data_IF_379420450057
#
_entry.id   IF_379420450057
#
_cell.length_a   1.000
_cell.length_b   1.000
_cell.length_c   1.000
_cell.angle_alpha   90.00
_cell.angle_beta   90.00
_cell.angle_gamma   90.00
#
_symmetry.space_group_name_H-M   'P 1'
#
loop_
_entity.id
_entity.type
_entity.pdbx_description
1 polymer ?
#
# COMPACT_ATOMS: atom_id res chain seq x y z
N UNK A 1 -17.06 6.31 14.51
CA UNK A 1 -16.05 7.20 15.73
C UNK A 1 -16.64 8.86 15.64
N UNK A 2 -16.08 9.67 16.70
CA UNK A 2 -16.27 11.16 16.79
C UNK A 2 -14.49 11.52 16.25
N UNK A 3 -14.68 13.03 15.70
CA UNK A 3 -13.16 13.70 15.69
C UNK A 3 -12.68 13.74 17.07
N UNK A 4 -13.14 14.34 17.87
CA UNK A 4 -12.93 13.94 19.55
C UNK A 4 -12.77 12.81 20.37
N UNK A 5 -13.12 11.70 19.85
CA UNK A 5 -12.67 10.27 20.09
C UNK A 5 -11.62 9.98 19.46
N UNK A 6 -10.99 10.41 18.19
CA UNK A 6 -9.98 10.16 17.97
C UNK A 6 -9.13 10.65 18.23
N UNK A 7 -8.93 12.38 18.69
CA UNK A 7 -7.95 13.07 19.01
C UNK A 7 -7.73 12.61 20.64
N UNK A 8 -8.54 11.97 21.60
CA UNK A 8 -8.21 11.88 22.57
C UNK A 8 -7.22 10.13 22.30
N UNK A 9 -7.71 9.51 21.90
CA UNK A 9 -7.20 7.83 21.88
C UNK A 9 -5.81 8.69 21.41
N UNK A 10 -5.77 9.47 20.10
CA UNK A 10 -4.54 9.94 19.88
C UNK A 10 -3.35 10.39 20.89
N UNK A 11 -3.49 11.05 21.56
CA UNK A 11 -3.03 11.80 22.45
C UNK A 11 -2.40 10.63 23.83
N UNK A 12 -3.36 9.60 24.24
CA UNK A 12 -3.11 8.97 24.93
C UNK A 12 -2.00 7.78 24.28
N UNK A 13 -2.23 7.47 23.34
CA UNK A 13 -1.35 6.78 22.59
C UNK A 13 -0.02 7.52 22.28
N UNK A 14 0.16 8.94 21.80
CA UNK A 14 1.70 9.39 22.26
C UNK A 14 1.84 9.66 23.64
N UNK A 15 1.42 9.83 25.00
CA UNK A 15 1.69 9.72 25.86
C UNK A 15 2.22 8.55 26.74
N UNK A 16 1.51 7.53 26.24
CA UNK A 16 1.78 6.02 26.02
C UNK A 16 3.35 5.43 25.85
N UNK A 17 3.81 5.77 24.17
CA UNK A 17 4.60 5.85 23.17
C UNK A 17 6.03 6.58 23.71
N UNK A 18 5.94 7.68 24.04
CA UNK A 18 6.74 8.59 24.83
C UNK A 18 7.36 8.04 26.12
N UNK A 19 7.29 7.16 26.86
CA UNK A 19 7.79 6.61 27.64
C UNK A 19 8.18 4.89 27.65
N UNK A 20 7.50 4.71 26.04
CA UNK A 20 7.67 3.76 25.29
C UNK A 20 8.59 3.48 24.07
N UNK A 21 9.96 3.46 24.20
CA UNK A 21 10.41 4.53 22.78
C UNK A 21 10.51 2.78 21.98
N UNK A 22 10.68 2.10 22.34
CA UNK A 22 10.70 0.68 22.01
C UNK A 22 9.53 0.54 20.80
N UNK A 23 8.38 0.70 21.37
CA UNK A 23 7.07 0.55 21.08
C UNK A 23 6.32 -0.22 21.98
N UNK A 24 4.98 0.07 22.09
CA UNK A 24 3.94 -1.03 22.78
C UNK A 24 3.25 -2.23 21.63
N UNK A 25 2.80 -3.24 22.79
CA UNK A 25 2.18 -4.03 22.25
C UNK A 25 0.38 -3.48 22.00
N UNK A 26 -0.30 -4.07 21.08
CA UNK A 26 -1.68 -3.54 20.47
C UNK A 26 -2.62 -4.05 21.43
N UNK A 27 -2.14 -5.14 23.08
CA UNK A 27 -2.86 -4.88 24.48
C UNK A 27 -2.86 -3.88 25.43
N UNK A 28 -0.89 -3.42 25.29
CA UNK A 28 -0.84 -2.74 26.12
C UNK A 28 -1.44 -0.87 25.77
N UNK A 29 -1.95 -0.91 24.17
CA UNK A 29 -2.42 0.85 23.57
C UNK A 29 -3.70 0.53 24.46
N UNK A 30 -4.85 -0.61 24.19
CA UNK A 30 -6.21 -0.89 24.23
C UNK A 30 -6.30 -0.58 26.14
N UNK A 31 -5.37 -1.33 26.58
CA UNK A 31 -5.51 -1.09 28.33
C UNK A 31 -5.07 0.38 28.58
N UNK A 32 -4.11 0.72 27.99
CA UNK A 32 -3.96 2.61 28.23
C UNK A 32 -5.16 3.35 27.87
N UNK A 33 -5.83 3.42 26.76
CA UNK A 33 -7.39 3.42 26.25
C UNK A 33 -8.70 3.73 27.58
N UNK A 34 -8.82 2.09 27.92
CA UNK A 34 -9.16 1.69 28.79
C UNK A 34 -9.28 2.64 30.14
N UNK A 35 -8.02 2.68 30.40
CA UNK A 35 -7.36 3.45 31.35
C UNK A 35 -7.75 5.16 32.09
N UNK A 36 -7.70 5.58 30.44
CA UNK A 36 -8.10 6.90 30.03
C UNK A 36 -9.49 7.22 29.96
N UNK A 37 -10.30 5.90 30.08
CA UNK A 37 -11.73 6.31 30.16
C UNK A 37 -12.48 6.50 28.73
N UNK A 38 -11.12 5.98 27.64
CA UNK A 38 -11.49 5.42 26.30
C UNK A 38 -12.51 4.32 26.41
N UNK A 39 -13.70 4.52 26.48
CA UNK A 39 -14.60 2.85 25.88
C UNK A 39 -14.49 2.23 24.91
N UNK A 40 -13.05 1.05 24.65
CA UNK A 40 -13.44 0.01 23.89
C UNK A 40 -14.15 -0.98 23.52
N UNK A 41 -14.89 -1.01 24.51
CA UNK A 41 -16.09 -1.87 25.09
C UNK A 41 -17.40 -1.57 24.71
N UNK A 42 -18.48 -2.12 24.05
CA UNK A 42 -19.64 -2.09 23.58
C UNK A 42 -20.54 -3.20 24.25
N UNK A 43 -21.63 -3.24 24.20
CA UNK A 43 -22.56 -3.92 24.80
C UNK A 43 -22.24 -5.51 23.97
N UNK A 44 -21.95 -5.94 22.97
CA UNK A 44 -22.00 -6.93 22.18
C UNK A 44 -19.79 -7.32 21.19
N UNK A 45 -19.74 -7.95 22.10
CA UNK A 45 -18.31 -8.77 21.66
C UNK A 45 -17.70 -8.90 20.53
N UNK A 46 -18.40 -8.53 19.43
CA UNK A 46 -18.53 -8.22 18.00
C UNK A 46 -18.31 -6.63 18.00
N UNK A 47 -18.97 -5.97 18.05
CA UNK A 47 -18.81 -4.37 18.24
C UNK A 47 -17.19 -4.04 18.99
N UNK A 48 -17.24 -4.76 19.32
CA UNK A 48 -15.74 -3.95 20.32
C UNK A 48 -14.83 -4.46 19.76
N UNK A 49 -14.71 -5.94 19.18
CA UNK A 49 -13.32 -5.70 18.02
C UNK A 49 -13.06 -4.77 16.85
N UNK A 50 -14.71 -4.19 16.56
CA UNK A 50 -14.54 -3.47 15.39
C UNK A 50 -14.24 -1.86 15.79
N UNK A 51 -14.31 -1.52 17.06
CA UNK A 51 -14.15 -0.20 17.33
C UNK A 51 -12.79 0.02 17.76
N UNK A 52 -12.18 -0.83 18.18
CA UNK A 52 -10.94 -0.66 18.37
C UNK A 52 -9.79 -0.98 17.34
N UNK A 53 -10.40 -1.85 16.50
CA UNK A 53 -9.77 -1.82 14.64
C UNK A 53 -9.93 -0.84 14.30
N UNK A 54 -11.17 0.10 14.45
CA UNK A 54 -11.49 1.46 13.73
C UNK A 54 -10.42 2.43 14.24
N UNK A 55 -10.15 2.75 15.50
CA UNK A 55 -9.15 3.41 16.34
C UNK A 55 -7.53 3.24 15.74
N UNK A 56 -7.21 2.00 15.73
CA UNK A 56 -6.46 1.67 15.68
C UNK A 56 -5.48 2.42 14.03
N UNK A 57 -6.67 1.59 13.18
CA UNK A 57 -6.78 1.93 11.74
C UNK A 57 -6.70 3.67 11.28
N UNK A 58 -7.53 4.42 12.00
CA UNK A 58 -7.79 5.85 11.80
C UNK A 58 -6.49 6.21 12.61
N UNK A 59 -5.54 5.73 13.80
CA UNK A 59 -4.65 6.35 13.89
C UNK A 59 -3.33 6.48 13.24
N UNK A 60 -3.50 4.84 12.33
CA UNK A 60 -2.25 4.86 11.42
C UNK A 60 -2.39 5.46 10.06
N UNK A 61 -3.66 5.65 9.40
CA UNK A 61 -4.20 6.80 8.53
C UNK A 61 -3.81 7.92 8.67
N UNK A 62 -3.86 8.51 10.16
CA UNK A 62 -3.46 10.22 10.55
C UNK A 62 -1.99 10.28 10.59
N UNK A 63 -1.41 8.94 10.81
CA UNK A 63 0.49 9.33 10.72
C UNK A 63 0.84 9.42 11.79
N UNK A 64 -0.32 8.83 13.21
CA UNK A 64 0.22 9.35 14.61
C UNK A 64 1.03 8.08 14.72
N UNK A 65 0.64 6.71 14.45
CA UNK A 65 1.26 5.78 14.92
C UNK A 65 1.48 4.55 14.11
N UNK A 66 2.51 3.72 13.52
CA UNK A 66 2.69 2.86 13.07
C UNK A 66 3.65 1.35 13.24
N UNK A 67 3.52 0.38 12.37
CA UNK A 67 4.05 -0.67 12.53
C UNK A 67 5.30 -0.57 12.90
N UNK A 68 5.80 -1.30 14.53
CA UNK A 68 7.31 -1.08 14.91
C UNK A 68 7.98 -2.56 14.47
N UNK A 69 8.84 -2.79 15.51
CA UNK A 69 9.35 -4.20 15.44
C UNK A 69 8.67 -4.81 15.67
N UNK A 70 9.17 -6.46 15.21
CA UNK A 70 8.34 -7.87 16.07
C UNK A 70 8.50 -7.83 17.26
N UNK A 71 7.74 -8.27 17.95
CA UNK A 71 8.00 -9.05 19.24
C UNK A 71 7.17 -9.59 19.60
N UNK A 72 7.54 -11.30 19.95
CA UNK A 72 6.64 -12.34 20.02
C UNK A 72 5.89 -12.66 18.88
N UNK A 73 6.34 -12.80 18.01
CA UNK A 73 5.14 -12.41 16.53
C UNK A 73 4.27 -11.24 15.88
N UNK A 74 4.42 -10.72 16.89
CA UNK A 74 3.22 -9.19 16.51
C UNK A 74 4.34 -8.38 16.16
N UNK A 75 3.89 -7.42 15.53
CA UNK A 75 4.69 -5.68 15.27
C UNK A 75 3.95 -5.27 16.58
N UNK A 76 5.25 -4.77 16.94
CA UNK A 76 4.91 -3.37 18.24
C UNK A 76 3.98 -1.91 17.50
N UNK A 77 3.56 -1.39 18.13
CA UNK A 77 3.11 -0.15 17.60
C UNK A 77 3.87 0.70 18.07
N UNK A 78 4.57 1.83 17.27
CA UNK A 78 5.41 3.00 17.87
C UNK A 78 4.73 4.31 16.89
N UNK A 79 5.26 5.25 17.59
CA UNK A 79 5.09 6.45 17.15
C UNK A 79 5.44 6.80 15.51
N UNK A 80 4.70 6.77 14.66
CA UNK A 80 5.33 7.48 13.72
C UNK A 80 5.96 8.51 13.44
N UNK A 81 5.93 9.69 14.06
CA UNK A 81 6.46 10.73 14.00
C UNK A 81 8.29 10.56 14.23
N UNK A 82 8.52 9.83 15.47
CA UNK A 82 9.74 9.43 15.59
C UNK A 82 10.40 8.55 14.23
N UNK A 83 10.14 8.30 13.49
CA UNK A 83 10.68 7.67 12.11
C UNK A 83 11.34 8.61 11.57
N UNK A 84 12.21 8.77 10.66
CA UNK A 84 12.74 9.18 9.27
C UNK A 84 11.47 9.67 8.53
N UNK A 85 11.70 10.67 8.26
CA UNK A 85 10.60 11.29 7.19
C UNK A 85 10.83 10.90 6.23
N UNK A 86 10.05 9.98 5.37
CA UNK A 86 10.37 9.91 3.92
C UNK A 86 10.48 11.17 3.75
N UNK A 87 11.52 11.26 2.50
CA UNK A 87 11.34 12.39 1.08
C UNK A 87 10.39 12.15 0.47
N UNK A 88 9.18 12.86 0.98
CA UNK A 88 7.70 12.74 -0.27
C UNK A 88 7.68 14.37 -0.62
N UNK A 89 6.89 14.11 -2.18
CA UNK A 89 7.27 14.91 -3.01
C UNK A 89 5.45 15.32 -3.66
N UNK A 90 4.92 16.38 -3.18
CA UNK A 90 3.17 16.55 -2.68
C UNK A 90 2.97 17.19 -4.05
N UNK A 91 1.91 16.95 -4.41
CA UNK A 91 1.25 16.90 -6.19
C UNK A 91 1.27 18.58 -6.07
N UNK A 92 2.50 19.07 -7.82
CA UNK A 92 2.42 20.13 -7.92
C UNK A 92 3.46 20.61 -7.56
N UNK A 93 4.77 20.26 -6.70
CA UNK A 93 5.67 20.69 -6.12
C UNK A 93 6.92 19.81 -7.06
N UNK A 94 8.19 20.92 -7.36
CA UNK A 94 9.39 20.38 -8.28
C UNK A 94 9.18 18.46 -7.86
N UNK A 95 9.66 17.66 -8.80
CA UNK A 95 9.93 16.73 -8.87
C UNK A 95 8.70 15.50 -8.46
N UNK A 96 7.79 16.33 -8.71
CA UNK A 96 6.43 15.28 -8.64
C UNK A 96 6.14 14.58 -9.65
N UNK A 97 6.42 14.99 -11.08
CA UNK A 97 6.79 14.57 -12.63
C UNK A 97 7.53 13.08 -12.45
N UNK A 98 8.65 13.71 -11.79
CA UNK A 98 9.84 12.18 -11.53
C UNK A 98 9.07 10.86 -11.09
N UNK A 99 8.22 11.68 -9.85
CA UNK A 99 8.64 10.76 -8.42
C UNK A 99 7.43 9.82 -9.36
N UNK A 100 5.96 10.45 -9.60
CA UNK A 100 5.14 9.41 -10.72
C UNK A 100 5.73 8.78 -11.94
N UNK A 101 6.32 9.53 -12.74
CA UNK A 101 7.27 8.48 -13.41
C UNK A 101 8.40 7.42 -13.16
N UNK A 102 8.60 7.50 -11.86
CA UNK A 102 9.59 6.38 -10.96
C UNK A 102 8.23 5.28 -10.86
N UNK A 103 7.25 5.82 -10.16
CA UNK A 103 6.44 4.47 -9.73
C UNK A 103 5.98 4.32 -10.60
N UNK A 104 5.39 4.42 -12.12
CA UNK A 104 4.99 3.77 -13.31
C UNK A 104 5.93 2.90 -13.80
N UNK A 105 7.27 3.76 -13.64
CA UNK A 105 8.46 2.48 -14.15
C UNK A 105 8.63 0.99 -13.16
N UNK A 106 8.22 1.21 -11.52
CA UNK A 106 8.46 0.73 -11.04
C UNK A 106 7.05 -0.95 -10.80
N UNK A 107 6.27 -0.03 -11.74
CA UNK A 107 4.58 -0.71 -11.57
C UNK A 107 4.85 -2.09 -12.60
N UNK A 108 4.90 -0.76 -14.26
CA UNK A 108 5.00 -1.72 -15.17
C UNK A 108 6.49 -2.73 -15.31
N UNK A 109 6.90 -2.83 -14.60
CA UNK A 109 8.50 -3.54 -14.32
C UNK A 109 8.00 -4.69 -13.34
N UNK A 110 7.22 -4.89 -12.31
CA UNK A 110 6.75 -6.16 -11.97
C UNK A 110 5.29 -6.00 -12.38
N UNK A 111 4.36 -5.71 -13.22
CA UNK A 111 3.20 -5.95 -13.26
C UNK A 111 2.93 -6.10 -14.87
N UNK A 112 3.83 -5.48 -15.75
CA UNK A 112 4.38 -5.19 -17.36
C UNK A 112 3.74 -6.72 -18.38
N UNK A 113 2.86 -6.48 -19.32
CA UNK A 113 2.56 -5.26 -19.63
C UNK A 113 1.41 -4.63 -19.16
N UNK A 114 1.42 -2.97 -19.03
CA UNK A 114 0.48 -2.50 -18.61
C UNK A 114 0.01 -1.06 -19.43
N UNK A 115 -0.82 -0.78 -19.43
CA UNK A 115 -0.93 0.40 -20.24
C UNK A 115 -1.64 1.77 -18.83
N UNK A 116 -2.30 2.78 -19.35
CA UNK A 116 -2.74 3.86 -18.94
C UNK A 116 -3.94 3.68 -17.60
N UNK A 117 -4.87 2.81 -18.23
CA UNK A 117 -5.74 2.12 -17.78
C UNK A 117 -5.95 1.28 -16.50
N UNK A 118 -4.70 0.43 -16.47
CA UNK A 118 -3.73 -0.24 -15.13
C UNK A 118 -3.21 0.85 -14.07
N UNK A 119 -2.73 1.30 -15.04
CA UNK A 119 -2.17 2.20 -13.95
C UNK A 119 -2.97 3.49 -12.96
N UNK A 120 -3.86 3.63 -13.79
CA UNK A 120 -4.62 5.03 -13.26
C UNK A 120 -5.62 4.05 -12.46
N UNK A 121 -6.41 2.87 -12.51
CA UNK A 121 -6.91 1.70 -11.42
C UNK A 121 -6.35 1.46 -10.02
N UNK A 122 -4.80 1.05 -10.25
CA UNK A 122 -3.98 0.61 -9.37
C UNK A 122 -3.41 2.02 -8.02
N UNK A 123 -3.20 3.12 -9.05
CA UNK A 123 -2.59 3.93 -8.37
C UNK A 123 -3.61 5.11 -8.07
N UNK A 124 -4.99 4.73 -8.42
CA UNK A 124 -6.27 6.19 -8.25
C UNK A 124 -5.98 7.33 -8.96
N UNK A 125 -4.91 7.51 -9.83
CA UNK A 125 -4.56 8.41 -10.67
C UNK A 125 -5.40 8.67 -12.14
N UNK A 126 -5.88 10.27 -11.83
CA UNK A 126 -6.59 10.54 -13.35
C UNK A 126 -5.34 9.41 -14.76
N UNK A 127 -6.64 9.66 -15.36
CA UNK A 127 -6.02 8.51 -17.02
C UNK A 127 -4.90 9.74 -17.61
N UNK A 128 -5.27 11.37 -17.02
CA UNK A 128 -4.05 11.88 -18.01
C UNK A 128 -2.95 12.22 -17.07
N UNK A 129 -2.68 11.88 -15.62
CA UNK A 129 -1.47 11.97 -15.00
C UNK A 129 -0.89 10.37 -15.33
N UNK A 130 -1.90 9.25 -15.33
CA UNK A 130 -1.50 8.30 -15.95
C UNK A 130 -0.68 8.13 -16.86
N UNK A 131 -1.21 8.76 -18.22
CA UNK A 131 -0.25 8.96 -19.22
C UNK A 131 0.67 9.60 -19.19
N UNK A 132 0.80 10.72 -18.63
CA UNK A 132 2.37 11.18 -18.49
C UNK A 132 3.23 10.97 -17.75
N UNK A 133 2.81 9.97 -16.47
CA UNK A 133 3.86 9.19 -15.65
C UNK A 133 4.43 8.39 -16.57
N UNK A 134 3.65 7.19 -17.03
CA UNK A 134 3.99 6.40 -17.96
C UNK A 134 5.11 7.11 -19.28
N UNK A 135 4.60 8.30 -19.90
CA UNK A 135 5.81 9.17 -21.03
C UNK A 135 7.20 8.54 -20.65
N UNK A 136 6.94 8.96 -19.00
CA UNK A 136 8.64 9.43 -18.03
C UNK A 136 9.19 8.10 -17.85
N UNK A 137 8.15 6.87 -18.18
CA UNK A 137 8.44 5.56 -17.34
C UNK A 137 9.99 5.12 -18.08
N UNK A 138 10.04 4.76 -18.71
CA UNK A 138 11.31 4.79 -19.47
C UNK A 138 12.72 5.14 -19.02
N UNK A 139 12.96 6.79 -19.37
CA UNK A 139 13.68 6.80 -18.54
C UNK A 139 14.14 7.07 -17.14
N UNK A 140 12.84 6.82 -16.68
CA UNK A 140 13.12 7.01 -14.91
C UNK A 140 13.44 5.66 -14.78
N UNK A 141 12.89 4.60 -15.11
CA UNK A 141 13.13 3.27 -15.03
C UNK A 141 15.10 3.17 -15.35
N UNK A 142 15.28 3.34 -16.63
CA UNK A 142 17.09 3.56 -16.70
C UNK A 142 17.65 4.20 -15.52
N UNK A 143 17.13 4.76 -15.10
CA UNK A 143 17.92 5.86 -13.70
C UNK A 143 17.77 5.11 -12.44
N UNK A 144 16.98 4.33 -11.99
CA UNK A 144 16.99 3.24 -10.83
C UNK A 144 16.81 1.74 -11.56
N UNK A 145 17.36 1.69 -12.35
CA UNK A 145 18.15 0.26 -13.05
C UNK A 145 17.28 -0.86 -13.13
N UNK A 146 15.81 -0.41 -13.65
CA UNK A 146 14.58 -1.12 -13.76
C UNK A 146 14.40 -0.92 -15.87
N UNK A 147 15.27 -1.21 -16.99
CA UNK A 147 14.84 -1.01 -17.95
C UNK A 147 13.94 -1.37 -18.68
N UNK A 148 12.70 -0.76 -18.83
CA UNK A 148 11.59 -1.22 -20.01
C UNK A 148 11.42 -1.21 -21.47
N UNK A 149 10.98 -1.92 -21.90
CA UNK A 149 10.35 -1.66 -23.00
C UNK A 149 8.83 -1.73 -23.71
N UNK A 150 8.66 -1.51 -24.86
CA UNK A 150 7.51 -1.52 -25.45
C UNK A 150 7.15 -3.18 -25.49
N UNK A 151 5.70 -3.69 -25.20
CA UNK A 151 5.34 -5.15 -25.50
C UNK A 151 3.96 -5.20 -25.80
N UNK A 152 3.26 -5.23 -27.48
CA UNK A 152 2.34 -5.00 -27.86
C UNK A 152 1.71 -3.65 -27.35
N UNK A 153 0.87 -3.77 -26.57
CA UNK A 153 -0.01 -2.21 -26.62
C UNK A 153 0.23 -1.62 -24.81
N UNK A 154 1.32 -2.16 -24.28
CA UNK A 154 1.58 -1.99 -22.79
C UNK A 154 3.24 -1.72 -22.80
N UNK A 155 3.97 -1.20 -21.88
CA UNK A 155 4.86 -0.82 -21.01
C UNK A 155 5.39 -2.17 -19.94
N UNK A 156 6.52 -2.78 -20.00
CA UNK A 156 6.70 -4.20 -19.78
C UNK A 156 8.29 -3.70 -19.28
N UNK A 157 9.02 -4.84 -18.56
CA UNK A 157 10.11 -4.94 -18.76
C UNK A 157 10.60 -5.35 -19.73
N UNK A 158 12.49 -4.95 -20.25
CA UNK A 158 12.50 -4.86 -21.05
C UNK A 158 12.89 -6.79 -21.64
N UNK A 159 12.92 -7.48 -20.19
CA UNK A 159 13.43 -8.80 -20.43
C UNK A 159 12.37 -9.45 -20.47
N UNK A 160 11.15 -9.16 -20.79
CA UNK A 160 9.89 -10.07 -20.50
C UNK A 160 9.91 -11.20 -21.27
N UNK A 161 10.38 -11.03 -22.24
CA UNK A 161 9.98 -12.06 -23.64
C UNK A 161 10.87 -13.52 -22.83
N UNK A 162 12.14 -12.73 -22.70
CA UNK A 162 13.35 -13.75 -21.97
C UNK A 162 12.41 -14.74 -20.81
N UNK A 163 12.22 -14.03 -19.52
CA UNK A 163 11.38 -14.56 -18.58
C UNK A 163 10.14 -15.19 -19.01
N UNK A 164 8.91 -14.81 -20.32
CA UNK A 164 7.99 -15.75 -20.46
C UNK A 164 8.23 -16.75 -21.10
N UNK A 165 9.71 -17.27 -22.03
CA UNK A 165 10.24 -18.42 -22.20
C UNK A 165 11.20 -19.51 -21.12
N UNK A 166 11.55 -18.15 -20.03
CA UNK A 166 12.38 -19.48 -18.97
C UNK A 166 10.85 -19.95 -18.47
N UNK A 167 10.34 -19.58 -18.25
CA UNK A 167 8.91 -19.57 -17.07
C UNK A 167 7.71 -20.00 -17.49
N UNK A 168 7.32 -20.82 -18.73
CA UNK A 168 6.34 -20.88 -19.65
C UNK A 168 6.24 -22.09 -18.76
N UNK A 169 6.47 -22.94 -18.69
CA UNK A 169 5.50 -24.62 -17.89
C UNK A 169 5.46 -23.94 -16.87
N UNK A 170 6.11 -23.31 -15.92
CA UNK A 170 5.74 -22.81 -14.44
C UNK A 170 4.11 -22.23 -14.67
N UNK A 171 4.12 -20.97 -16.11
CA UNK A 171 2.92 -20.45 -15.92
C UNK A 171 1.78 -20.73 -16.77
N UNK A 172 2.35 -22.26 -17.40
CA UNK A 172 0.74 -22.95 -17.79
C UNK A 172 0.29 -23.43 -17.09
N UNK A 173 0.81 -23.81 -15.64
CA UNK A 173 0.39 -25.19 -14.33
C UNK A 173 -0.70 -24.18 -14.03
N UNK A 174 -1.67 -25.33 -13.51
CA UNK A 174 -2.86 -24.61 -12.67
C UNK A 174 -2.35 -24.06 -11.49
N UNK A 175 -2.56 -23.05 -10.89
CA UNK A 175 -2.55 -21.73 -10.16
C UNK A 175 -3.80 -22.06 -9.32
N UNK A 176 -3.78 -22.32 -7.94
CA UNK A 176 -5.09 -21.33 -7.26
C UNK A 176 -4.60 -20.21 -6.73
N UNK A 177 -5.47 -18.82 -7.26
CA UNK A 177 -4.94 -17.77 -6.37
C UNK A 177 -6.19 -16.97 -5.79
N UNK A 178 -5.88 -16.38 -4.29
CA UNK A 178 -6.49 -15.74 -3.48
C UNK A 178 -7.41 -14.74 -4.63
N UNK A 179 -8.24 -14.54 -3.56
CA UNK A 179 -9.76 -13.67 -4.01
C UNK A 179 -8.96 -11.88 -4.30
N UNK A 180 -7.97 -12.16 -3.54
CA UNK A 180 -7.35 -10.51 -4.07
C UNK A 180 -5.84 -10.29 -4.67
N UNK A 181 -5.38 -11.61 -5.13
CA UNK A 181 -4.53 -11.45 -6.00
C UNK A 181 -4.34 -10.31 -7.01
N UNK A 182 -2.87 -9.75 -7.57
CA UNK A 182 -2.82 -8.89 -8.26
C UNK A 182 -3.43 -9.64 -9.44
N UNK A 183 -3.19 -10.47 -9.81
CA UNK A 183 -3.39 -10.78 -11.31
C UNK A 183 -4.41 -10.74 -11.51
N UNK A 184 -5.10 -10.84 -10.63
CA UNK A 184 -6.87 -11.12 -10.50
C UNK A 184 -7.58 -9.37 -10.35
N UNK A 185 -6.66 -8.72 -9.58
CA UNK A 185 -7.43 -7.46 -9.25
C UNK A 185 -6.45 -6.28 -9.79
N UNK A 186 -5.21 -6.19 -10.32
CA UNK A 186 -3.99 -5.07 -10.69
C UNK A 186 -4.97 -4.70 -12.22
N UNK A 187 -5.24 -5.43 -13.29
CA UNK A 187 -5.75 -4.98 -14.41
C UNK A 187 -6.98 -4.42 -14.54
N UNK A 188 -7.23 -3.62 -15.73
CA UNK A 188 -8.77 -3.01 -15.84
C UNK A 188 -8.94 -3.98 -16.87
N UNK A 189 -8.34 -4.37 -18.02
CA UNK A 189 -8.72 -5.71 -18.99
C UNK A 189 -8.55 -6.93 -18.12
N UNK A 190 -9.88 -7.54 -18.12
CA UNK A 190 -9.48 -8.62 -16.69
C UNK A 190 -9.65 -10.36 -18.22
N UNK A 191 -10.12 -9.59 -19.67
CA UNK A 191 -10.51 -10.57 -20.76
C UNK A 191 -9.32 -11.75 -21.09
N UNK A 192 -7.76 -12.09 -20.67
CA UNK A 192 -7.25 -12.72 -20.63
C UNK A 192 -7.37 -13.80 -19.64
N UNK A 193 -8.27 -13.67 -18.61
CA UNK A 193 -8.18 -14.85 -17.14
C UNK A 193 -9.50 -15.02 -17.20
N UNK A 194 -10.71 -14.20 -17.85
CA UNK A 194 -12.39 -15.02 -18.08
C UNK A 194 -12.21 -15.27 -19.66
N UNK A 195 -13.41 -16.56 -19.62
CA UNK A 195 -13.80 -16.96 -20.50
C UNK A 195 -15.15 -16.22 -21.05
N UNK A 196 -15.46 -16.59 -22.38
CA UNK A 196 -17.24 -15.72 -21.91
C UNK A 196 -18.25 -15.59 -21.71
N UNK A 197 -18.49 -16.90 -21.06
CA UNK A 197 -19.22 -16.54 -19.90
C UNK A 197 -18.62 -15.95 -18.43
N UNK A 198 -17.72 -15.39 -18.29
CA UNK A 198 -17.49 -14.11 -17.47
C UNK A 198 -16.97 -14.83 -16.34
#
# INVERSE_FOLDING_TARGET
>A
LTDALVERAAQVACDLLETSPLGVSRVELVEAWGSNGIDTVTASSSQEGLRRRHLIMRLHLDGVITAGPMRAGEHLIVDARSLPAAPGVAKGEPGHEEALAVLAARYAWGHGPIDEADLARWTGLTLTEARRALAGARVAGESVGLPLAEYGAGLARADLADLVEDFRAEAEAMHALPSFDELHVGYKDRSCLTDEAG
#
